data_IF_303832927627
#
_entry.id   IF_303832927627
#
_cell.length_a   1.000
_cell.length_b   1.000
_cell.length_c   1.000
_cell.angle_alpha   90.00
_cell.angle_beta   90.00
_cell.angle_gamma   90.00
#
_symmetry.space_group_name_H-M   'P 1'
#
loop_
_entity.id
_entity.type
_entity.pdbx_description
1 polymer ?
#
# COMPACT_ATOMS: atom_id res chain seq x y z
N UNK A 1 -23.46 9.96 0.31
CA UNK A 1 -22.80 8.69 0.94
C UNK A 1 -22.35 7.38 0.35
N UNK A 2 -23.29 6.72 -0.60
CA UNK A 2 -23.19 5.50 -1.36
C UNK A 2 -21.90 5.38 -2.21
N UNK A 3 -21.67 6.52 -2.80
CA UNK A 3 -20.23 6.81 -3.90
C UNK A 3 -18.60 6.36 -2.55
N UNK A 4 -19.07 7.30 -1.56
CA UNK A 4 -18.06 7.05 -0.85
C UNK A 4 -18.04 5.64 -0.21
N UNK A 5 -18.43 4.77 0.07
CA UNK A 5 -18.58 3.18 0.26
C UNK A 5 -17.83 2.35 -0.79
N UNK A 6 -18.14 2.77 -2.17
CA UNK A 6 -17.61 1.96 -2.97
C UNK A 6 -16.65 2.47 -3.25
N UNK A 7 -16.01 3.29 -2.64
CA UNK A 7 -14.17 3.69 -2.82
C UNK A 7 -13.13 3.78 -2.12
N UNK A 8 -13.99 2.86 -0.78
CA UNK A 8 -13.71 2.34 0.30
C UNK A 8 -13.08 1.20 -0.13
N UNK A 9 -13.83 0.14 -0.78
CA UNK A 9 -14.09 -1.36 -0.80
C UNK A 9 -13.27 -1.35 -2.40
N UNK A 10 -13.26 -0.33 -3.21
CA UNK A 10 -11.98 -0.76 -4.27
C UNK A 10 -10.78 -0.56 -3.46
N UNK A 11 -10.72 0.78 -2.57
CA UNK A 11 -9.32 1.02 -2.03
C UNK A 11 -8.88 -0.49 -1.51
N UNK A 12 -9.30 -0.94 -0.35
CA UNK A 12 -9.22 -2.51 -0.02
C UNK A 12 -8.73 -3.28 -0.97
N UNK A 13 -9.73 -3.76 -2.04
CA UNK A 13 -9.20 -4.99 -2.72
C UNK A 13 -7.43 -4.23 -3.31
N UNK A 14 -7.67 -3.16 -3.78
CA UNK A 14 -6.83 -2.75 -4.16
C UNK A 14 -5.73 -3.12 -3.47
N UNK A 15 -5.10 -2.86 -2.14
CA UNK A 15 -4.61 -2.81 -0.50
C UNK A 15 -4.40 -4.14 -0.64
N UNK A 16 -4.97 -4.97 -0.82
CA UNK A 16 -5.08 -6.56 -0.85
C UNK A 16 -4.44 -7.69 -2.30
N UNK A 17 -5.14 -6.89 -3.10
CA UNK A 17 -4.24 -7.49 -4.55
C UNK A 17 -2.44 -6.93 -4.27
N UNK A 18 -2.27 -5.69 -4.04
CA UNK A 18 -1.28 -4.91 -4.08
C UNK A 18 -0.10 -5.83 -3.13
N UNK A 19 -0.91 -6.41 -2.26
CA UNK A 19 0.00 -7.27 -1.01
C UNK A 19 0.03 -8.65 -1.80
N UNK A 20 -0.98 -8.83 -2.10
CA UNK A 20 -1.02 -10.56 -2.47
C UNK A 20 0.38 -10.93 -3.32
N UNK A 21 0.02 -9.85 -4.35
CA UNK A 21 1.08 -10.16 -6.21
C UNK A 21 2.66 -9.49 -5.45
N UNK A 22 2.67 -8.60 -4.49
CA UNK A 22 4.01 -8.25 -3.92
C UNK A 22 4.57 -10.01 -2.86
N UNK A 23 4.09 -10.44 -2.23
CA UNK A 23 3.91 -11.44 -1.53
C UNK A 23 4.53 -12.59 -2.28
N UNK A 24 3.33 -13.03 -3.42
CA UNK A 24 4.01 -13.86 -4.34
C UNK A 24 4.79 -14.20 -5.43
N UNK A 25 5.48 -12.61 -5.64
CA UNK A 25 6.23 -12.50 -6.61
C UNK A 25 8.51 -11.87 -5.80
N UNK A 26 7.86 -11.56 -4.93
CA UNK A 26 9.07 -11.08 -4.10
C UNK A 26 9.06 -11.29 -2.34
N UNK A 27 8.95 -12.39 -2.30
CA UNK A 27 8.70 -13.19 -1.09
C UNK A 27 7.61 -12.77 -0.07
N UNK A 28 7.49 -13.24 1.12
CA UNK A 28 6.56 -12.20 2.27
C UNK A 28 7.23 -11.02 2.75
N UNK A 29 5.75 -10.81 3.67
CA UNK A 29 6.13 -9.37 4.08
C UNK A 29 6.16 -8.19 3.95
N UNK A 30 5.53 -7.87 2.71
CA UNK A 30 5.15 -6.50 2.18
C UNK A 30 3.98 -6.16 2.99
N UNK A 31 4.00 -4.64 3.37
CA UNK A 31 3.02 -4.05 3.95
C UNK A 31 2.59 -2.45 2.68
N UNK A 32 1.81 -2.59 2.37
CA UNK A 32 0.79 -1.58 1.54
C UNK A 32 -0.54 -0.63 1.94
N UNK A 33 0.22 0.87 2.02
CA UNK A 33 -0.73 1.60 2.66
C UNK A 33 -1.33 2.35 1.02
N UNK A 34 -3.03 2.50 1.10
CA UNK A 34 -3.49 3.69 -0.08
C UNK A 34 -3.76 4.30 0.53
N UNK A 35 -3.27 5.92 0.65
CA UNK A 35 -4.05 7.36 1.38
C UNK A 35 -4.75 8.26 0.38
N UNK A 36 -5.58 8.94 0.76
CA UNK A 36 -6.23 9.59 -0.05
C UNK A 36 -5.86 11.00 0.92
N UNK A 37 -5.13 11.93 0.60
CA UNK A 37 -4.86 13.06 1.58
C UNK A 37 -3.23 13.45 1.61
N UNK A 38 -2.67 13.14 2.87
CA UNK A 38 -1.30 12.89 3.73
C UNK A 38 -1.66 12.23 4.54
N UNK A 39 0.23 12.28 4.49
CA UNK A 39 0.82 10.75 5.38
C UNK A 39 1.83 11.21 6.50
N UNK A 40 2.43 10.92 7.48
CA UNK A 40 3.22 11.23 8.22
C UNK A 40 3.72 9.86 8.39
N UNK A 41 4.66 9.05 8.57
CA UNK A 41 5.27 7.78 9.18
C UNK A 41 6.42 7.91 9.20
N UNK A 42 6.87 7.02 10.25
CA UNK A 42 8.08 6.73 10.27
C UNK A 42 8.10 4.79 10.61
N UNK A 43 9.25 4.24 9.99
CA UNK A 43 8.69 2.71 9.47
C UNK A 43 10.11 2.49 9.17
N UNK A 44 10.42 1.04 9.86
CA UNK A 44 11.71 0.18 9.31
C UNK A 44 11.28 -0.68 8.16
N UNK A 45 12.16 -1.14 7.68
CA UNK A 45 12.07 -1.92 6.14
C UNK A 45 13.14 -2.40 5.61
N UNK A 46 13.28 -3.45 4.97
CA UNK A 46 14.33 -4.09 4.32
C UNK A 46 15.29 -2.72 3.40
N UNK A 47 16.62 -2.88 3.26
CA UNK A 47 16.88 -1.42 2.28
C UNK A 47 16.63 -2.51 0.45
N UNK A 48 16.50 -1.00 -0.10
CA UNK A 48 15.76 -1.28 -1.74
C UNK A 48 14.35 -1.72 -1.48
N UNK A 49 13.76 -1.98 -0.76
CA UNK A 49 11.84 -2.72 -0.56
C UNK A 49 11.46 -1.38 0.02
N UNK A 50 11.57 -0.02 -0.39
CA UNK A 50 10.23 0.83 0.18
C UNK A 50 10.18 1.65 -0.70
N UNK A 51 8.90 1.70 -1.30
CA UNK A 51 8.87 2.69 -2.27
C UNK A 51 7.13 3.32 -2.33
N UNK A 52 7.49 4.86 -2.29
CA UNK A 52 6.30 5.47 -2.20
C UNK A 52 6.32 6.60 -3.37
N UNK A 53 4.86 6.66 -4.13
CA UNK A 53 4.52 7.27 -5.14
C UNK A 53 3.20 7.48 -5.37
N UNK A 54 2.92 9.17 -5.98
CA UNK A 54 1.52 9.21 -6.02
C UNK A 54 0.87 8.73 -7.40
N UNK A 55 -0.50 8.39 -7.49
CA UNK A 55 -0.83 8.01 -8.77
C UNK A 55 -2.21 8.58 -8.67
N UNK A 56 -2.95 9.51 -9.36
CA UNK A 56 -3.82 10.31 -9.11
C UNK A 56 -4.12 10.84 -8.07
N UNK A 57 -5.06 10.61 -7.41
CA UNK A 57 -5.25 11.11 -6.20
C UNK A 57 -5.21 10.61 -4.99
N UNK A 58 -4.76 9.44 -5.08
CA UNK A 58 -4.00 8.49 -4.25
C UNK A 58 -2.31 8.54 -3.66
N UNK A 59 -1.83 7.98 -2.59
CA UNK A 59 -0.69 8.28 -2.50
C UNK A 59 -0.48 6.66 -2.01
N UNK A 60 0.50 5.84 -2.70
CA UNK A 60 0.81 4.25 -2.04
C UNK A 60 2.02 4.54 -1.78
N UNK A 61 2.42 3.85 -0.29
CA UNK A 61 3.25 3.24 0.39
C UNK A 61 3.48 1.90 0.51
N UNK A 62 4.17 1.22 -0.10
CA UNK A 62 4.37 -0.12 -0.19
C UNK A 62 6.03 -0.58 0.16
N UNK A 63 6.05 -1.48 1.61
CA UNK A 63 7.56 -1.53 1.53
C UNK A 63 7.31 -2.95 2.62
N UNK A 64 8.74 -3.64 2.55
CA UNK A 64 9.14 -4.91 3.01
C UNK A 64 9.89 -4.93 4.25
N UNK A 65 9.12 -5.41 5.35
CA UNK A 65 9.94 -5.62 6.53
C UNK A 65 10.85 -6.80 6.57
N UNK A 66 12.08 -6.76 7.63
CA UNK A 66 12.79 -8.02 7.48
C UNK A 66 12.02 -8.93 8.18
N UNK A 67 11.99 -10.15 7.99
CA UNK A 67 11.57 -11.49 9.03
C UNK A 67 12.84 -11.98 10.05
#
# INVERSE_FOLDING_TARGET
MRRYEVRLEQNKEIVKWLKLVLDEKYGRVWHVFVIRGQYYAYYSYEAGNSYCFKKDKRIYVVFKTPV
#
